data_IF_337270710077
#
_entry.id   IF_337270710077
#
_cell.length_a   1.000
_cell.length_b   1.000
_cell.length_c   1.000
_cell.angle_alpha   90.00
_cell.angle_beta   90.00
_cell.angle_gamma   90.00
#
_symmetry.space_group_name_H-M   'P 1'
#
loop_
_entity.id
_entity.type
_entity.pdbx_description
1 polymer ?
#
# COMPACT_ATOMS: atom_id res chain seq x y z
N UNK A 1 -10.69 -2.46 12.46
CA UNK A 1 -9.04 -1.75 13.18
C UNK A 1 -8.11 -1.56 12.58
N UNK A 2 -7.52 -3.11 11.81
CA UNK A 2 -6.90 -2.85 10.75
C UNK A 2 -7.37 -1.86 9.26
N UNK A 3 -8.10 -1.76 9.38
CA UNK A 3 -8.79 -0.86 8.14
C UNK A 3 -8.74 0.37 8.43
N UNK A 4 -9.04 0.92 10.22
CA UNK A 4 -9.12 1.98 9.75
C UNK A 4 -7.94 2.06 10.35
N UNK A 5 -6.51 1.63 10.91
CA UNK A 5 -5.55 1.83 11.00
C UNK A 5 -4.66 2.10 9.33
N UNK A 6 -5.07 1.37 8.30
CA UNK A 6 -4.85 1.83 7.19
C UNK A 6 -5.06 2.74 6.83
N UNK A 7 -6.53 3.20 7.08
CA UNK A 7 -6.72 4.83 6.87
C UNK A 7 -5.28 6.23 6.95
N UNK A 8 -5.36 5.90 8.58
CA UNK A 8 -4.12 6.62 9.29
C UNK A 8 -2.91 6.55 8.33
N UNK A 9 -2.49 5.26 8.09
CA UNK A 9 -1.20 4.86 7.09
C UNK A 9 -0.91 5.99 5.96
N UNK A 10 -1.74 5.93 5.47
CA UNK A 10 -2.45 6.98 4.38
C UNK A 10 -2.78 8.09 4.03
N UNK A 11 -3.20 8.80 5.30
CA UNK A 11 -2.83 9.50 5.55
C UNK A 11 -1.97 10.47 5.59
N UNK A 12 -1.03 9.97 6.73
CA UNK A 12 0.72 9.85 7.98
C UNK A 12 1.11 10.53 6.11
N UNK A 13 1.00 9.35 5.64
CA UNK A 13 1.99 9.00 4.18
C UNK A 13 1.85 10.29 3.16
N UNK A 14 0.55 10.79 2.85
CA UNK A 14 0.09 11.80 1.51
C UNK A 14 -0.15 13.04 2.54
N UNK A 15 -0.42 13.38 4.09
CA UNK A 15 -0.42 14.66 4.52
C UNK A 15 0.89 14.63 4.41
N UNK A 16 2.38 14.68 4.84
CA UNK A 16 3.56 15.41 4.71
C UNK A 16 3.90 15.42 3.03
N UNK A 17 3.36 15.24 1.81
CA UNK A 17 3.13 15.23 0.53
C UNK A 17 2.81 16.96 0.78
N UNK A 18 1.50 17.21 1.19
CA UNK A 18 0.81 18.89 1.44
C UNK A 18 1.62 19.68 2.05
N UNK A 19 2.04 19.13 3.19
CA UNK A 19 2.76 19.84 3.86
C UNK A 19 4.81 20.24 3.80
N UNK A 20 4.40 19.81 2.87
CA UNK A 20 6.15 19.91 2.26
C UNK A 20 6.97 21.63 1.74
N UNK A 21 5.57 22.21 1.16
CA UNK A 21 5.72 23.21 0.73
C UNK A 21 5.93 24.88 2.27
N UNK A 22 4.89 24.33 3.07
CA UNK A 22 4.71 25.24 3.81
C UNK A 22 6.48 24.82 5.02
N UNK A 23 6.74 23.82 5.21
CA UNK A 23 7.73 23.45 5.59
C UNK A 23 8.87 24.13 5.34
N UNK A 24 9.42 23.75 3.83
CA UNK A 24 10.04 24.57 3.37
C UNK A 24 10.22 25.81 3.17
N UNK A 25 9.71 26.51 3.55
CA UNK A 25 9.19 27.91 2.99
C UNK A 25 9.88 28.52 4.67
N UNK A 26 9.32 28.01 6.19
CA UNK A 26 9.44 28.34 6.87
C UNK A 26 10.96 28.24 7.49
N UNK A 27 11.13 26.88 6.96
CA UNK A 27 12.95 26.55 7.41
C UNK A 27 14.20 27.04 6.65
N UNK A 28 13.71 27.55 5.41
CA UNK A 28 14.58 27.91 4.41
C UNK A 28 15.06 26.75 3.73
N UNK A 29 14.48 25.31 3.56
CA UNK A 29 14.94 24.11 2.70
C UNK A 29 14.80 24.10 1.41
N UNK A 30 16.01 23.70 1.06
CA UNK A 30 15.91 23.48 -0.58
C UNK A 30 14.89 22.18 -0.58
N UNK A 31 14.53 22.51 -2.44
CA UNK A 31 13.99 21.04 -2.41
C UNK A 31 14.61 19.64 -2.69
N UNK A 32 16.32 19.55 -2.59
CA UNK A 32 16.78 18.77 -2.23
C UNK A 32 16.71 18.07 -0.94
N UNK A 33 16.92 19.06 0.08
CA UNK A 33 16.70 18.43 1.31
C UNK A 33 15.35 17.92 1.78
N UNK A 34 14.19 18.90 0.92
CA UNK A 34 12.88 17.84 1.28
C UNK A 34 13.03 16.58 0.84
N UNK A 35 13.44 16.46 -0.72
CA UNK A 35 13.68 15.34 -1.25
C UNK A 35 13.88 13.98 -0.58
N UNK A 36 15.58 14.35 0.33
CA UNK A 36 16.16 13.68 1.22
C UNK A 36 15.57 12.74 2.70
N UNK A 37 14.23 14.37 3.01
CA UNK A 37 13.60 13.58 4.21
C UNK A 37 12.01 12.89 3.54
N UNK A 38 11.57 13.23 2.52
CA UNK A 38 10.85 11.78 2.14
C UNK A 38 11.31 10.67 1.38
N UNK A 39 12.11 11.12 0.51
CA UNK A 39 13.15 9.61 0.21
C UNK A 39 13.49 8.91 1.78
N UNK A 40 14.16 9.54 2.56
CA UNK A 40 14.61 8.33 3.83
C UNK A 40 13.22 7.41 4.07
N UNK A 41 12.20 8.56 4.14
CA UNK A 41 11.03 7.91 4.77
C UNK A 41 10.13 6.80 4.31
N UNK A 42 10.23 6.79 2.46
CA UNK A 42 10.07 5.99 1.88
C UNK A 42 11.07 4.50 2.02
N UNK A 43 12.19 4.90 2.06
CA UNK A 43 13.06 3.81 2.45
C UNK A 43 12.60 3.33 3.84
N UNK A 44 12.68 3.66 4.73
CA UNK A 44 12.24 3.46 6.13
C UNK A 44 11.33 2.55 5.83
N UNK A 45 9.77 2.89 5.41
CA UNK A 45 8.70 2.04 5.00
C UNK A 45 8.63 0.62 4.62
N UNK A 46 10.23 0.67 3.66
CA UNK A 46 10.46 -0.71 2.93
C UNK A 46 11.19 -2.13 4.22
N UNK A 47 12.39 -1.02 4.67
CA UNK A 47 12.52 -1.56 6.20
C UNK A 47 11.56 -2.21 7.33
N UNK A 48 10.98 -1.05 7.56
CA UNK A 48 9.51 -1.64 8.23
C UNK A 48 9.10 -2.48 8.06
N UNK A 49 8.79 -2.76 7.43
CA UNK A 49 7.43 -3.57 6.11
C UNK A 49 8.76 -5.37 6.37
N UNK A 50 9.53 -5.15 6.71
CA UNK A 50 10.74 -6.34 6.65
C UNK A 50 10.48 -6.97 8.06
N UNK A 51 11.11 -5.49 8.66
CA UNK A 51 11.16 -5.52 10.22
C UNK A 51 9.65 -6.39 11.12
N UNK A 52 8.88 -5.44 10.60
CA UNK A 52 7.67 -5.43 11.60
C UNK A 52 6.91 -7.02 11.09
N UNK A 53 7.06 -6.81 9.72
CA UNK A 53 6.57 -8.95 9.39
C UNK A 53 6.98 -9.95 10.44
N UNK A 54 8.31 -9.73 10.53
CA UNK A 54 9.22 -10.63 11.56
C UNK A 54 8.95 -10.61 12.25
N UNK A 55 8.60 -9.70 12.93
CA UNK A 55 8.00 -9.39 14.50
C UNK A 55 6.60 -9.82 14.73
N UNK A 56 5.62 -9.68 13.69
CA UNK A 56 4.55 -9.97 13.70
C UNK A 56 4.58 -11.85 13.80
N UNK A 57 5.19 -12.57 12.82
CA UNK A 57 5.14 -13.71 12.96
C UNK A 57 5.63 -14.20 14.37
N UNK A 58 6.91 -13.46 14.99
CA UNK A 58 7.48 -13.90 16.40
C UNK A 58 6.60 -13.52 17.29
N UNK A 59 6.13 -12.32 17.35
CA UNK A 59 5.23 -12.20 18.38
C UNK A 59 3.95 -11.79 18.67
N UNK A 60 3.45 -11.85 17.80
CA UNK A 60 1.66 -12.16 17.59
C UNK A 60 1.34 -10.99 16.39
N UNK A 61 0.28 -11.07 15.95
CA UNK A 61 -0.26 -9.90 15.38
C UNK A 61 -1.03 -8.83 15.69
N UNK A 62 -1.61 -8.78 16.72
CA UNK A 62 -2.06 -7.72 18.06
C UNK A 62 -0.93 -7.03 18.23
N UNK A 63 0.06 -7.80 18.93
CA UNK A 63 1.32 -6.53 19.38
C UNK A 63 1.69 -5.64 18.85
N UNK A 64 1.93 -6.21 17.70
CA UNK A 64 2.66 -6.11 16.75
C UNK A 64 2.06 -4.57 15.72
N UNK A 65 0.62 -4.71 15.40
CA UNK A 65 -0.13 -4.08 15.16
C UNK A 65 -0.45 -2.68 15.98
N UNK A 66 0.09 -2.78 17.13
CA UNK A 66 -0.18 -1.77 18.31
C UNK A 66 1.27 -0.54 18.10
N UNK A 67 2.03 -1.99 17.89
CA UNK A 67 3.51 -1.21 17.93
C UNK A 67 3.50 -0.30 16.89
N UNK A 68 3.33 -1.06 15.66
CA UNK A 68 3.56 -0.51 14.11
C UNK A 68 2.33 1.16 14.38
N UNK A 69 1.20 1.20 14.71
CA UNK A 69 0.27 2.49 15.08
C UNK A 69 1.00 3.39 16.11
N UNK A 70 1.76 2.52 17.36
CA UNK A 70 2.63 3.57 18.19
C UNK A 70 3.76 4.28 17.17
N UNK A 71 4.50 3.66 16.92
CA UNK A 71 5.55 4.63 16.29
C UNK A 71 4.88 5.14 15.08
N UNK A 72 4.42 5.11 14.12
CA UNK A 72 4.09 5.75 13.14
C UNK A 72 3.69 6.75 14.07
N UNK A 73 2.62 6.97 14.41
CA UNK A 73 1.89 8.04 15.69
C UNK A 73 2.89 9.24 16.00
N UNK A 74 3.72 8.75 17.04
CA UNK A 74 5.33 9.25 17.56
C UNK A 74 6.09 9.54 17.14
N UNK A 75 6.35 9.15 15.62
CA UNK A 75 7.01 9.84 14.67
C UNK A 75 6.18 10.97 14.01
N UNK A 76 4.98 10.90 13.36
CA UNK A 76 4.74 11.94 13.42
C UNK A 76 4.01 13.66 13.97
N UNK A 77 3.48 12.68 14.94
CA UNK A 77 3.19 13.86 16.55
C UNK A 77 4.61 14.77 16.30
N UNK A 78 6.11 13.83 16.86
CA UNK A 78 7.27 14.86 16.61
C UNK A 78 7.64 15.19 15.28
N UNK A 79 7.02 14.77 14.76
CA UNK A 79 7.53 15.67 13.18
C UNK A 79 6.81 17.06 13.12
N UNK A 80 5.94 17.44 13.98
CA UNK A 80 4.90 18.23 14.56
C UNK A 80 5.96 19.27 15.30
N UNK A 81 6.78 18.98 16.16
CA UNK A 81 7.23 19.49 17.01
C UNK A 81 8.92 19.95 16.09
N UNK A 82 8.64 19.46 14.77
CA UNK A 82 10.51 19.99 14.46
C UNK A 82 10.78 20.98 14.28
N UNK A 83 12.16 21.49 14.70
CA UNK A 83 12.92 22.88 14.69
C UNK A 83 14.11 22.77 13.58
N UNK A 84 14.37 22.13 13.31
CA UNK A 84 15.58 21.14 12.39
C UNK A 84 15.05 20.67 11.44
N UNK A 85 16.41 20.12 10.40
CA UNK A 85 16.30 18.99 9.51
C UNK A 85 16.40 18.02 9.87
N UNK A 86 17.33 17.72 11.01
CA UNK A 86 17.61 16.45 11.08
C UNK A 86 16.64 16.20 12.21
N UNK A 87 15.58 16.71 12.86
CA UNK A 87 14.99 16.21 13.75
C UNK A 87 13.83 15.43 12.86
N UNK A 88 13.41 16.46 12.17
CA UNK A 88 12.15 16.13 11.04
C UNK A 88 12.99 14.97 10.29
N UNK A 89 13.72 14.87 9.92
CA UNK A 89 13.84 13.63 8.53
C UNK A 89 13.95 12.19 9.97
N UNK A 90 15.11 12.59 10.99
CA UNK A 90 14.91 11.78 11.94
C UNK A 90 13.44 10.31 12.43
N UNK A 91 12.58 11.69 12.52
CA UNK A 91 11.00 11.28 13.05
C UNK A 91 10.22 10.78 12.11
N UNK A 92 10.68 11.23 10.25
CA UNK A 92 9.75 10.83 9.40
C UNK A 92 10.46 9.32 8.99
N UNK A 93 11.67 8.88 9.38
CA UNK A 93 12.42 7.63 9.43
C UNK A 93 11.53 6.80 10.56
N UNK A 94 11.34 7.08 11.25
CA UNK A 94 10.48 6.54 12.82
C UNK A 94 9.07 6.21 12.13
N UNK A 95 8.52 7.01 11.79
CA UNK A 95 7.04 7.13 11.10
C UNK A 95 7.06 6.02 9.65
N UNK A 96 7.95 6.12 8.88
CA UNK A 96 8.41 5.16 7.66
C UNK A 96 8.41 3.89 8.20
N UNK A 97 9.01 3.54 9.22
CA UNK A 97 9.35 2.18 9.60
C UNK A 97 7.97 1.67 10.39
N UNK A 98 7.40 2.24 10.97
CA UNK A 98 5.71 2.10 11.79
C UNK A 98 4.80 1.61 10.68
N UNK A 99 4.92 2.61 9.62
CA UNK A 99 3.55 2.63 7.72
C UNK A 99 4.26 1.47 7.76
N UNK A 100 5.80 0.95 7.46
CA UNK A 100 5.51 -0.14 6.22
C UNK A 100 5.35 -1.38 7.09
N UNK A 101 5.30 -1.55 8.64
CA UNK A 101 4.83 -2.83 9.44
C UNK A 101 3.26 -2.68 9.24
N UNK A 102 2.35 -1.57 9.54
CA UNK A 102 1.40 -1.72 9.75
C UNK A 102 0.13 -2.54 8.47
N UNK A 103 0.58 -2.28 7.62
CA UNK A 103 -0.11 -3.26 5.82
C UNK A 103 0.46 -4.68 6.01
N UNK A 104 1.41 -5.11 6.63
CA UNK A 104 1.55 -6.37 6.70
C UNK A 104 1.32 -7.43 7.41
N UNK A 105 1.02 -6.93 8.70
CA UNK A 105 0.69 -7.21 10.15
C UNK A 105 -1.20 -7.10 10.20
N UNK A 106 -1.74 -6.04 9.43
CA UNK A 106 -3.15 -5.68 9.32
C UNK A 106 -4.15 -6.89 8.11
N UNK A 107 -3.23 -6.98 7.47
CA UNK A 107 -3.39 -7.96 6.12
C UNK A 107 -3.32 -9.11 6.65
N UNK A 108 -2.42 -9.61 7.35
CA UNK A 108 -2.50 -11.05 7.72
C UNK A 108 -3.04 -11.48 8.72
N UNK A 109 -3.48 -10.27 9.78
CA UNK A 109 -4.15 -10.54 10.84
C UNK A 109 -6.24 -10.99 10.69
N UNK A 110 -6.06 -9.60 9.41
CA UNK A 110 -7.38 -10.09 8.66
C UNK A 110 -7.73 -11.20 7.63
N UNK A 111 -6.49 -12.12 6.80
CA UNK A 111 -6.49 -12.99 6.53
C UNK A 111 -6.80 -14.48 7.38
N UNK A 112 -5.73 -14.30 8.97
CA UNK A 112 -6.55 -15.17 9.31
C UNK A 112 -7.37 -15.45 10.42
N UNK A 113 -8.11 -14.10 10.74
CA UNK A 113 -9.53 -13.92 10.85
C UNK A 113 -10.68 -14.32 10.57
N UNK A 114 -10.61 -14.24 9.44
CA UNK A 114 -12.00 -14.91 8.17
C UNK A 114 -11.52 -15.86 7.39
N UNK A 115 -12.90 -16.82 7.68
CA UNK A 115 -12.75 -18.04 7.10
C UNK A 115 -12.74 -17.73 5.00
N UNK A 116 -12.22 -19.27 5.03
CA UNK A 116 -11.95 -19.06 3.61
C UNK A 116 -12.43 -18.74 2.31
N UNK A 117 -14.16 -18.60 2.59
CA UNK A 117 -15.14 -18.31 1.90
C UNK A 117 -15.00 -16.77 1.59
N UNK A 118 -14.72 -15.77 2.41
CA UNK A 118 -15.67 -14.93 2.94
C UNK A 118 -13.66 -13.90 2.75
N UNK A 119 -12.50 -14.52 2.83
CA UNK A 119 -11.06 -13.51 2.86
C UNK A 119 -11.03 -12.72 2.24
N UNK A 120 -11.30 -12.93 0.84
CA UNK A 120 -10.90 -12.11 0.03
C UNK A 120 -11.75 -10.84 -0.15
N UNK A 121 -13.10 -10.61 0.59
CA UNK A 121 -13.40 -9.38 0.96
C UNK A 121 -12.98 -8.61 1.96
N UNK A 122 -12.81 -9.27 2.93
CA UNK A 122 -12.06 -8.95 3.91
C UNK A 122 -10.97 -8.24 3.67
N UNK A 123 -10.10 -8.70 3.03
CA UNK A 123 -8.63 -8.35 3.07
C UNK A 123 -8.79 -7.20 1.75
N UNK A 124 -10.03 -7.02 0.76
CA UNK A 124 -10.07 -5.77 0.02
C UNK A 124 -10.77 -5.24 0.36
N UNK A 125 -11.36 -5.14 1.47
CA UNK A 125 -12.39 -3.87 1.97
C UNK A 125 -11.37 -3.58 3.12
N UNK A 126 -10.43 -3.91 3.32
CA UNK A 126 -9.23 -3.26 3.90
C UNK A 126 -8.93 -2.24 3.11
N UNK A 127 -8.32 -2.35 2.03
CA UNK A 127 -7.31 -1.61 1.17
C UNK A 127 -8.30 -0.42 0.79
N UNK A 128 -9.68 -0.36 0.89
CA UNK A 128 -10.51 0.85 1.02
C UNK A 128 -10.22 1.89 1.88
N UNK A 129 -9.46 1.57 2.93
CA UNK A 129 -9.15 2.61 3.76
C UNK A 129 -7.88 3.34 3.52
N UNK A 130 -7.29 3.18 2.18
CA UNK A 130 -6.21 3.93 1.47
C UNK A 130 -6.87 4.99 0.86
N UNK A 131 -7.88 5.35 0.01
CA UNK A 131 -8.46 6.29 -0.72
C UNK A 131 -9.30 7.42 0.28
N UNK A 132 -9.69 6.68 1.81
CA UNK A 132 -10.18 7.42 2.37
C UNK A 132 -9.11 7.88 2.97
N UNK A 133 -7.63 7.44 3.82
CA UNK A 133 -6.75 8.13 4.04
C UNK A 133 -6.25 9.17 3.16
N UNK A 134 -5.99 9.29 2.25
CA UNK A 134 -5.92 10.26 0.67
C UNK A 134 -6.86 11.15 1.21
N UNK A 135 -7.86 10.98 0.82
CA UNK A 135 -8.86 12.23 1.12
C UNK A 135 -8.66 13.05 2.05
N UNK A 136 -9.07 12.22 3.76
CA UNK A 136 -8.45 12.76 5.15
C UNK A 136 -7.10 13.80 4.54
N UNK A 137 -6.36 13.38 4.14
CA UNK A 137 -5.34 14.53 4.47
C UNK A 137 -5.32 15.69 3.28
N UNK A 138 -5.68 15.30 2.29
CA UNK A 138 -6.62 16.01 1.35
C UNK A 138 -7.17 17.48 1.97
N UNK A 139 -7.99 17.14 2.55
CA UNK A 139 -8.90 17.92 4.10
C UNK A 139 -7.72 18.66 5.08
N UNK A 140 -7.05 17.87 5.75
CA UNK A 140 -6.27 18.35 7.00
C UNK A 140 -5.09 18.96 6.10
N UNK A 141 -4.22 18.61 5.09
CA UNK A 141 -2.47 18.96 4.67
C UNK A 141 -3.51 20.19 3.59
N UNK A 142 -4.70 19.88 2.90
CA UNK A 142 -4.29 20.66 1.82
C UNK A 142 -5.03 22.21 2.60
N UNK A 143 -6.52 21.53 2.68
CA UNK A 143 -7.51 22.69 3.02
C UNK A 143 -7.37 23.49 4.60
N UNK A 144 -7.12 22.74 5.56
CA UNK A 144 -6.83 23.43 6.84
C UNK A 144 -5.53 23.43 7.29
N UNK A 145 -4.67 23.15 6.76
CA UNK A 145 -3.08 23.48 7.09
C UNK A 145 -2.87 25.05 6.68
N UNK A 146 -3.64 25.60 5.73
CA UNK A 146 -3.13 27.19 5.99
C UNK A 146 -3.52 27.99 6.89
N UNK A 147 -4.96 27.53 7.43
CA UNK A 147 -5.69 28.14 8.75
C UNK A 147 -5.26 27.79 10.17
N UNK A 148 -4.50 26.42 10.56
CA UNK A 148 -4.42 25.93 11.58
C UNK A 148 -2.64 25.43 11.45
N UNK A 149 -1.88 26.10 10.55
CA UNK A 149 -0.32 25.80 10.66
C UNK A 149 -0.43 23.96 10.50
N UNK A 150 0.74 24.03 9.88
CA UNK A 150 1.34 22.58 9.16
C UNK A 150 1.55 21.89 10.42
N UNK A 151 2.21 22.48 11.63
CA UNK A 151 2.43 21.58 13.09
C UNK A 151 0.86 21.46 13.44
N UNK A 152 0.10 21.24 13.21
CA UNK A 152 -1.21 21.23 14.01
C UNK A 152 -1.48 20.31 13.41
N UNK A 153 -1.61 20.13 11.81
CA UNK A 153 -1.91 18.45 10.76
C UNK A 153 -1.33 17.65 11.45
N UNK A 154 -0.25 17.45 11.73
CA UNK A 154 0.78 16.72 12.49
C UNK A 154 0.27 16.23 13.54
N UNK A 155 -0.42 16.78 14.88
CA UNK A 155 -1.22 16.40 15.72
C UNK A 155 -2.12 15.70 15.55
N UNK A 156 -2.82 15.68 14.67
CA UNK A 156 -4.01 14.77 14.34
C UNK A 156 -3.58 13.40 14.30
N UNK A 157 -2.16 13.37 13.97
CA UNK A 157 -1.86 12.01 14.05
C UNK A 157 -1.87 11.05 15.64
N UNK A 158 -1.91 12.29 16.64
CA UNK A 158 -2.64 11.44 17.75
C UNK A 158 -3.17 10.22 18.05
N UNK A 159 -4.75 10.73 16.82
CA UNK A 159 -5.62 9.84 17.28
C UNK A 159 -5.32 8.11 16.93
N UNK A 160 -5.09 7.83 15.87
CA UNK A 160 -4.72 6.47 15.53
C UNK A 160 -4.03 6.03 16.92
N UNK A 161 -3.02 6.82 17.70
CA UNK A 161 -2.71 6.27 19.13
C UNK A 161 -3.54 5.66 20.11
N UNK A 162 -4.65 6.77 19.92
CA UNK A 162 -6.23 6.26 20.75
C UNK A 162 -6.51 4.90 20.53
N UNK A 163 -6.97 4.46 19.33
CA UNK A 163 -6.77 3.24 18.58
C UNK A 163 -6.19 2.14 19.40
N UNK A 164 -4.94 2.59 19.78
CA UNK A 164 -4.60 1.35 20.65
C UNK A 164 -4.69 0.77 21.67
N UNK A 165 -4.91 2.04 22.52
CA UNK A 165 -5.73 1.12 24.02
C UNK A 165 -7.20 0.37 23.24
N UNK A 166 -7.97 0.99 22.27
CA UNK A 166 -8.76 -0.17 22.01
C UNK A 166 -8.30 -1.52 21.47
N UNK A 167 -7.75 -1.26 20.55
CA UNK A 167 -6.87 -2.65 20.32
C UNK A 167 -6.88 -3.81 21.62
N UNK A 168 -5.99 -3.05 22.17
CA UNK A 168 -5.29 -3.51 23.95
C UNK A 168 -6.69 -4.71 24.48
N UNK A 169 -7.40 -3.72 24.49
CA UNK A 169 -8.85 -4.24 25.56
C UNK A 169 -9.70 -5.24 24.49
N UNK A 170 -9.69 -4.98 23.29
CA UNK A 170 -10.69 -5.36 22.20
C UNK A 170 -10.76 -6.50 21.15
N UNK A 171 -9.22 -6.53 21.00
CA UNK A 171 -8.52 -7.24 19.64
C UNK A 171 -8.21 -8.84 20.46
N UNK A 172 -8.79 -10.06 19.96
CA UNK A 172 -8.16 -11.39 20.31
C UNK A 172 -7.20 -11.27 19.58
N UNK A 173 -6.28 -11.97 20.23
CA UNK A 173 -5.13 -12.64 18.93
C UNK A 173 -5.58 -13.86 17.98
N UNK A 174 -4.71 -13.44 16.73
CA UNK A 174 -4.68 -14.58 15.79
C UNK A 174 -5.07 -15.96 16.02
N UNK A 175 -6.05 -16.55 16.16
CA UNK A 175 -6.14 -18.10 16.52
C UNK A 175 -5.44 -18.95 15.93
N UNK A 176 -4.70 -18.76 14.43
CA UNK A 176 -3.87 -19.63 14.14
C UNK A 176 -2.51 -19.35 14.34
N UNK A 177 -2.25 -17.93 15.06
CA UNK A 177 -0.95 -17.93 15.31
C UNK A 177 -0.58 -18.39 16.86
N UNK A 178 -1.99 -18.26 17.73
CA UNK A 178 -2.34 -19.09 19.07
C UNK A 178 -1.79 -19.97 19.22
N UNK A 179 -2.53 -21.25 18.04
CA UNK A 179 -2.11 -22.45 18.12
C UNK A 179 -0.72 -22.97 17.56
N UNK A 180 -0.31 -22.16 16.45
CA UNK A 180 1.00 -22.78 16.47
C UNK A 180 1.87 -22.41 17.35
N UNK A 181 1.52 -21.09 18.54
CA UNK A 181 2.61 -21.24 19.20
C UNK A 181 2.21 -22.20 20.30
N UNK A 182 1.13 -22.86 20.43
CA UNK A 182 1.08 -23.73 21.78
C UNK A 182 1.45 -25.09 21.33
N UNK A 183 1.80 -25.66 20.00
CA UNK A 183 2.55 -26.27 18.84
C UNK A 183 3.78 -26.42 19.11
N UNK A 184 4.82 -25.05 19.12
CA UNK A 184 6.21 -25.13 19.02
C UNK A 184 6.00 -25.14 20.11
N UNK A 185 5.23 -25.02 21.54
CA UNK A 185 6.20 -25.52 22.88
C UNK A 185 5.63 -26.59 23.68
N UNK A 186 5.00 -27.24 23.16
CA UNK A 186 4.70 -28.97 23.28
C UNK A 186 6.05 -29.70 22.60
N UNK A 187 6.17 -29.45 21.25
CA UNK A 187 7.56 -30.42 20.57
C UNK A 187 8.83 -29.76 21.40
N UNK A 188 9.02 -28.54 22.38
CA UNK A 188 9.92 -28.05 23.16
C UNK A 188 10.56 -28.57 24.15
N UNK A 189 9.40 -30.03 24.21
CA UNK A 189 9.45 -31.17 25.49
C UNK A 189 10.57 -32.30 24.88
N UNK A 190 10.50 -32.53 23.27
CA UNK A 190 11.23 -33.24 22.43
C UNK A 190 12.25 -32.49 22.02
N UNK A 191 13.55 -32.89 22.44
CA UNK A 191 15.01 -32.18 21.82
C UNK A 191 15.00 -31.65 20.84
N UNK A 192 15.28 -29.97 21.23
CA UNK A 192 15.81 -28.99 20.75
C UNK A 192 15.87 -29.06 18.82
N UNK A 193 14.78 -28.98 18.55
CA UNK A 193 14.78 -28.02 17.21
C UNK A 193 14.25 -26.79 17.91
N UNK A 194 15.45 -25.74 17.88
CA UNK A 194 15.32 -24.07 17.66
C UNK A 194 14.57 -23.67 16.78
N UNK A 195 13.34 -23.51 16.69
CA UNK A 195 12.68 -22.72 15.85
C UNK A 195 13.22 -21.59 14.89
N UNK A 196 13.33 -21.39 13.40
CA UNK A 196 14.27 -20.84 12.65
C UNK A 196 14.00 -19.27 13.55
N UNK A 197 15.42 -18.83 13.63
CA UNK A 197 15.98 -17.55 13.99
C UNK A 197 14.43 -16.36 12.99
N UNK A 198 14.57 -15.45 13.34
CA UNK A 198 13.68 -14.36 12.65
C UNK A 198 14.59 -14.20 11.74
N UNK A 199 15.58 -14.13 11.82
CA UNK A 199 16.33 -13.65 10.15
C UNK A 199 16.49 -14.55 9.15
N UNK A 200 16.06 -16.28 9.84
CA UNK A 200 16.83 -17.27 9.10
C UNK A 200 14.98 -17.43 8.52
N UNK A 201 13.97 -17.06 8.89
CA UNK A 201 12.75 -16.83 8.39
C UNK A 201 12.52 -15.75 7.37
N UNK A 202 13.36 -14.82 7.28
CA UNK A 202 13.66 -13.38 6.51
C UNK A 202 14.53 -14.53 4.69
N UNK A 203 15.35 -14.63 5.26
CA UNK A 203 16.23 -16.05 4.25
C UNK A 203 15.96 -17.06 3.68
N UNK A 204 14.97 -17.67 4.41
CA UNK A 204 14.01 -18.65 3.55
C UNK A 204 13.21 -18.27 2.63
N UNK A 205 12.69 -16.92 2.82
CA UNK A 205 11.85 -16.47 1.42
C UNK A 205 12.73 -16.54 -0.05
N UNK A 206 14.48 -16.54 0.26
CA UNK A 206 14.96 -16.15 -0.76
C UNK A 206 15.49 -17.54 -1.25
N UNK A 207 15.46 -18.75 -0.44
CA UNK A 207 16.27 -19.62 -0.29
C UNK A 207 15.44 -20.76 0.19
N UNK A 208 14.90 -22.03 -0.14
CA UNK A 208 14.39 -23.05 0.04
C UNK A 208 12.86 -23.11 -0.82
N UNK A 209 12.20 -23.47 0.08
CA UNK A 209 10.78 -24.17 -0.20
C UNK A 209 9.64 -22.85 -0.63
N UNK A 210 10.06 -21.95 -0.12
CA UNK A 210 9.30 -20.75 -0.05
C UNK A 210 9.82 -19.72 -1.40
N UNK A 211 10.85 -19.80 -1.95
CA UNK A 211 11.36 -19.02 -2.83
C UNK A 211 10.83 -18.58 -4.21
N UNK A 212 9.79 -19.65 -4.68
CA UNK A 212 9.70 -19.46 -6.00
C UNK A 212 8.04 -18.67 -6.28
N UNK A 213 7.35 -19.13 -4.65
CA UNK A 213 6.38 -18.07 -4.54
C UNK A 213 6.68 -16.58 -4.20
N UNK A 214 7.65 -16.14 -3.16
CA UNK A 214 7.86 -15.38 -2.72
C UNK A 214 8.54 -14.61 -4.35
N UNK A 215 9.41 -14.44 -5.23
CA UNK A 215 9.34 -14.12 -5.99
C UNK A 215 8.48 -13.56 -7.26
N UNK A 216 7.53 -14.78 -7.60
CA UNK A 216 6.54 -14.46 -7.99
C UNK A 216 5.54 -13.50 -7.57
N UNK A 217 5.58 -13.53 -6.22
CA UNK A 217 4.31 -12.67 -5.83
C UNK A 217 5.27 -10.91 -5.45
N UNK A 218 6.86 -11.23 -4.97
CA UNK A 218 7.06 -9.94 -5.45
C UNK A 218 7.29 -9.53 -6.76
N UNK A 219 7.66 -10.12 -7.94
CA UNK A 219 7.49 -9.37 -9.62
C UNK A 219 5.99 -9.16 -9.49
N UNK A 220 4.77 -9.77 -8.94
CA UNK A 220 3.58 -9.37 -9.53
C UNK A 220 3.24 -7.98 -8.47
N UNK A 221 3.51 -7.70 -7.08
CA UNK A 221 3.86 -6.43 -6.46
C UNK A 221 4.31 -5.76 -7.50
N UNK A 222 5.65 -5.85 -8.03
CA UNK A 222 6.41 -4.62 -8.53
C UNK A 222 5.46 -4.39 -9.78
N UNK A 223 4.88 -5.54 -10.77
CA UNK A 223 4.04 -4.98 -12.12
C UNK A 223 2.96 -4.22 -11.79
N UNK A 224 1.87 -4.62 -10.51
CA UNK A 224 0.59 -3.47 -10.55
C UNK A 224 1.24 -2.17 -9.68
N UNK A 225 2.46 -2.55 -9.11
CA UNK A 225 2.68 -1.28 -8.53
C UNK A 225 3.25 -0.20 -9.19
N UNK A 226 4.07 -0.78 -9.98
CA UNK A 226 4.43 0.17 -11.47
C UNK A 226 3.57 0.94 -11.98
N UNK A 227 2.18 0.10 -12.87
CA UNK A 227 0.97 0.32 -12.89
C UNK A 227 0.38 1.55 -11.82
N UNK A 228 0.11 1.58 -10.66
CA UNK A 228 -0.50 2.67 -9.79
C UNK A 228 0.36 3.76 -10.16
N UNK A 229 1.76 3.90 -9.70
CA UNK A 229 2.70 4.82 -9.34
C UNK A 229 3.16 5.55 -10.89
N UNK A 230 3.04 4.97 -11.67
CA UNK A 230 3.27 5.58 -13.08
C UNK A 230 1.78 6.44 -13.47
N UNK A 231 0.77 5.86 -13.06
CA UNK A 231 -0.81 7.04 -13.04
C UNK A 231 -0.93 7.46 -12.16
N UNK A 232 -0.70 7.34 -10.73
CA UNK A 232 -1.48 8.49 -10.11
C UNK A 232 -0.14 9.55 -9.69
N UNK A 233 1.53 9.30 -9.64
CA UNK A 233 2.28 10.77 -9.91
C UNK A 233 2.32 11.16 -11.01
N UNK A 234 1.89 11.21 -11.79
CA UNK A 234 2.20 12.21 -12.97
C UNK A 234 0.70 12.23 -13.72
N UNK A 235 -0.62 11.84 -13.28
CA UNK A 235 -1.53 12.20 -13.83
C UNK A 235 -2.26 13.69 -13.59
N UNK A 236 -1.55 14.01 -12.03
CA UNK A 236 -1.79 15.47 -12.54
C UNK A 236 -1.15 16.37 -13.46
N UNK A 237 -0.14 16.03 -13.55
CA UNK A 237 0.55 17.16 -14.82
C UNK A 237 0.25 17.00 -15.82
N UNK A 238 0.01 15.74 -16.39
CA UNK A 238 -0.56 15.31 -17.19
C UNK A 238 -1.56 15.85 -18.13
N UNK A 239 -2.97 15.65 -17.20
CA UNK A 239 -3.81 17.07 -17.23
C UNK A 239 -3.99 18.09 -17.47
N UNK A 240 -2.56 18.95 -16.41
CA UNK A 240 -2.56 20.02 -16.75
C UNK A 240 -1.61 20.55 -17.96
N UNK A 241 -0.28 19.99 -17.82
CA UNK A 241 0.46 20.21 -19.04
C UNK A 241 0.23 20.08 -20.56
N UNK A 242 -0.15 18.60 -20.36
CA UNK A 242 -0.83 18.15 -21.81
C UNK A 242 -2.23 18.40 -22.41
N UNK A 243 -2.66 18.44 -21.70
CA UNK A 243 -4.39 18.93 -21.53
C UNK A 243 -4.91 20.01 -22.04
N UNK A 244 -4.12 20.84 -20.89
CA UNK A 244 -4.62 22.16 -20.81
C UNK A 244 -5.68 22.62 -20.08
N UNK A 245 -5.67 21.28 -18.63
CA UNK A 245 -6.70 21.64 -17.62
C UNK A 245 -6.21 22.75 -16.76
N UNK A 246 -7.40 23.44 -16.43
CA UNK A 246 -7.49 24.20 -14.90
C UNK A 246 -6.46 23.10 -13.59
N UNK A 247 -5.72 23.11 -12.86
CA UNK A 247 -5.74 22.69 -11.40
C UNK A 247 -7.10 22.31 -10.93
N UNK A 248 -7.79 22.86 -10.99
CA UNK A 248 -9.26 22.50 -9.91
C UNK A 248 -9.83 21.72 -10.74
N UNK A 249 -9.95 21.40 -12.17
CA UNK A 249 -10.44 20.42 -12.86
C UNK A 249 -9.66 19.25 -13.05
N UNK A 250 -8.36 19.66 -12.95
CA UNK A 250 -7.44 18.42 -12.64
C UNK A 250 -8.00 17.35 -11.23
N UNK A 251 -8.23 18.37 -10.75
CA UNK A 251 -8.32 17.70 -9.21
C UNK A 251 -9.61 17.09 -9.07
N UNK A 252 -10.68 17.95 -9.34
CA UNK A 252 -11.79 17.01 -9.72
C UNK A 252 -11.77 15.54 -10.58
N UNK A 253 -10.92 15.73 -11.41
CA UNK A 253 -10.84 14.39 -12.56
C UNK A 253 -10.42 13.32 -11.36
N UNK A 254 -9.11 13.66 -11.14
CA UNK A 254 -8.86 12.77 -9.83
C UNK A 254 -9.70 11.97 -9.01
N UNK A 255 -10.92 13.36 -8.48
CA UNK A 255 -11.59 12.27 -7.60
C UNK A 255 -12.49 11.28 -8.15
N UNK A 256 -12.52 11.19 -9.39
CA UNK A 256 -13.73 10.41 -10.39
C UNK A 256 -12.59 8.83 -9.75
N UNK A 257 -11.27 9.39 -10.49
CA UNK A 257 -10.52 8.01 -10.35
C UNK A 257 -10.70 7.26 -9.04
N UNK A 258 -10.30 8.19 -8.01
CA UNK A 258 -10.05 7.67 -6.76
C UNK A 258 -11.52 6.83 -5.89
N UNK A 259 -12.71 7.48 -6.71
CA UNK A 259 -14.31 7.31 -6.37
C UNK A 259 -14.26 5.65 -7.00
N UNK A 260 -13.82 5.48 -8.04
CA UNK A 260 -13.05 4.09 -9.21
C UNK A 260 -12.46 3.63 -8.48
N UNK A 261 -11.35 3.85 -8.06
CA UNK A 261 -10.59 2.77 -6.93
C UNK A 261 -11.61 2.63 -5.57
N UNK A 262 -12.00 3.23 -4.31
CA UNK A 262 -13.04 2.86 -3.66
C UNK A 262 -13.84 1.69 -3.95
N UNK A 263 -14.33 2.03 -5.02
CA UNK A 263 -15.52 0.90 -5.49
C UNK A 263 -14.99 -0.70 -6.18
N UNK A 264 -13.45 -0.25 -6.76
CA UNK A 264 -12.76 -1.07 -7.25
C UNK A 264 -12.15 -1.92 -5.88
N UNK A 265 -11.55 -1.47 -5.02
CA UNK A 265 -11.12 -2.36 -3.48
C UNK A 265 -12.84 -2.96 -3.14
N UNK A 266 -13.55 -2.45 -2.99
CA UNK A 266 -14.88 -2.93 -2.37
C UNK A 266 -15.44 -4.07 -3.31
N UNK A 267 -15.34 -4.32 -4.47
CA UNK A 267 -15.90 -4.95 -5.51
C UNK A 267 -15.04 -6.18 -6.12
N UNK A 268 -13.54 -5.85 -5.45
CA UNK A 268 -12.51 -6.93 -6.31
C UNK A 268 -12.83 -8.33 -4.96
N UNK A 269 -13.03 -7.95 -3.91
CA UNK A 269 -13.21 -9.32 -3.03
C UNK A 269 -14.61 -9.97 -3.44
N UNK A 270 -15.33 -9.67 -3.47
CA UNK A 270 -16.56 -10.12 -3.85
C UNK A 270 -16.31 -11.01 -5.65
N UNK A 271 -15.57 -10.42 -6.51
CA UNK A 271 -15.19 -10.97 -7.42
C UNK A 271 -14.55 -12.02 -7.64
N UNK A 272 -13.35 -12.07 -6.32
CA UNK A 272 -12.23 -12.99 -6.03
C UNK A 272 -12.43 -14.10 -5.39
N UNK A 273 -13.51 -14.06 -4.37
CA UNK A 273 -14.53 -14.91 -3.67
C UNK A 273 -15.37 -16.01 -4.67
N UNK A 274 -16.17 -14.75 -5.72
CA UNK A 274 -16.90 -15.68 -6.99
C UNK A 274 -15.71 -16.70 -7.90
N UNK A 275 -15.28 -15.59 -8.45
CA UNK A 275 -14.44 -15.96 -9.58
C UNK A 275 -13.11 -16.88 -9.44
N UNK A 276 -12.64 -16.58 -8.30
CA UNK A 276 -10.90 -16.81 -8.42
C UNK A 276 -10.21 -16.04 -8.27
N UNK A 277 -8.84 -16.19 -7.85
CA UNK A 277 -7.78 -14.75 -7.51
C UNK A 277 -7.45 -14.67 -8.84
N UNK A 278 -7.31 -15.58 -10.07
CA UNK A 278 -6.69 -15.08 -11.40
C UNK A 278 -7.40 -14.47 -11.85
N UNK A 279 -9.00 -14.87 -11.91
CA UNK A 279 -9.77 -14.15 -12.88
C UNK A 279 -9.90 -12.56 -12.54
N UNK A 280 -10.02 -12.71 -11.27
CA UNK A 280 -10.48 -11.41 -10.82
C UNK A 280 -9.06 -10.11 -11.30
N UNK A 281 -8.15 -10.59 -10.58
CA UNK A 281 -6.96 -9.99 -11.36
C UNK A 281 -6.71 -9.52 -12.62
N UNK A 282 -7.56 -10.64 -13.33
CA UNK A 282 -7.40 -10.50 -15.15
C UNK A 282 -8.44 -9.43 -15.09
N UNK A 283 -9.62 -9.24 -14.73
CA UNK A 283 -10.88 -8.60 -15.40
C UNK A 283 -10.23 -6.88 -14.92
N UNK A 284 -9.60 -6.73 -13.41
CA UNK A 284 -9.68 -5.65 -13.11
C UNK A 284 -8.09 -4.84 -13.63
N UNK A 285 -7.30 -5.75 -14.21
CA UNK A 285 -6.24 -5.31 -14.88
C UNK A 285 -6.47 -4.79 -16.60
N UNK A 286 -7.12 -5.23 -16.98
CA UNK A 286 -8.08 -4.86 -17.74
C UNK A 286 -8.67 -3.74 -17.98
N UNK A 287 -9.57 -3.80 -17.23
CA UNK A 287 -10.38 -2.68 -16.84
C UNK A 287 -9.49 -1.07 -16.96
N UNK A 288 -8.18 -1.27 -16.06
CA UNK A 288 -7.21 -0.15 -15.96
C UNK A 288 -6.46 -0.24 -17.24
N UNK A 289 -6.24 -1.25 -17.94
CA UNK A 289 -5.24 -0.87 -19.15
C UNK A 289 -6.29 0.13 -20.05
N UNK A 290 -7.43 -0.64 -20.58
CA UNK A 290 -8.39 0.33 -21.24
C UNK A 290 -8.59 1.39 -21.01
N UNK A 291 -9.33 1.61 -19.80
CA UNK A 291 -9.17 3.44 -19.67
C UNK A 291 -7.90 4.42 -19.43
N UNK A 292 -6.79 3.79 -19.41
CA UNK A 292 -5.05 4.04 -19.65
C UNK A 292 -5.51 4.68 -20.88
N UNK A 293 -5.09 3.37 -21.88
CA UNK A 293 -4.91 3.69 -22.80
C UNK A 293 -6.25 4.32 -23.90
N UNK A 294 -7.47 4.81 -23.53
CA UNK A 294 -8.52 5.56 -23.97
C UNK A 294 -7.95 7.20 -23.42
N UNK A 295 -7.49 7.47 -22.26
CA UNK A 295 -7.37 8.81 -21.78
C UNK A 295 -5.98 9.41 -22.13
N UNK A 296 -5.10 8.31 -22.94
CA UNK A 296 -3.79 8.69 -23.31
C UNK A 296 -3.47 8.77 -25.26
N UNK A 297 -3.47 7.22 -25.02
CA UNK A 297 -3.20 7.13 -27.06
C UNK A 297 -4.30 7.39 -27.90
N UNK A 298 -5.45 7.46 -26.91
CA UNK A 298 -6.83 7.29 -27.89
C UNK A 298 -7.50 9.13 -27.25
N UNK A 299 -7.07 9.68 -26.87
CA UNK A 299 -7.60 11.15 -26.06
C UNK A 299 -8.22 12.04 -27.24
N UNK A 300 -7.71 12.21 -28.22
CA UNK A 300 -8.21 12.81 -29.44
C UNK A 300 -9.60 12.63 -29.90
N UNK A 301 -9.74 11.18 -29.54
CA UNK A 301 -11.26 10.87 -30.49
C UNK A 301 -11.98 10.91 -29.05
N UNK A 302 -11.92 10.66 -27.42
CA UNK A 302 -12.85 10.63 -26.68
C UNK A 302 -12.79 12.03 -25.92
N UNK A 303 -12.60 13.08 -26.16
CA UNK A 303 -12.07 14.59 -25.96
C UNK A 303 -13.44 14.61 -26.37
N UNK A 304 -14.16 14.90 -27.02
CA UNK A 304 -15.13 15.40 -27.78
C UNK A 304 -16.68 15.36 -26.82
N UNK A 305 -16.02 14.08 -26.02
CA UNK A 305 -17.40 13.43 -25.12
C UNK A 305 -17.43 13.97 -23.87
N UNK A 306 -17.07 14.71 -22.99
CA UNK A 306 -16.56 14.64 -21.53
C UNK A 306 -16.88 13.31 -20.68
N UNK A 307 -18.34 13.27 -20.38
CA UNK A 307 -18.56 11.91 -20.02
C UNK A 307 -18.12 10.83 -20.10
N UNK A 308 -17.67 10.14 -21.48
CA UNK A 308 -17.05 9.39 -21.26
C UNK A 308 -15.56 9.24 -21.34
N UNK A 309 -15.09 10.39 -21.33
CA UNK A 309 -13.46 10.35 -20.55
C UNK A 309 -13.66 10.46 -19.40
N UNK A 310 -14.62 11.04 -18.25
CA UNK A 310 -15.15 10.89 -16.91
C UNK A 310 -14.97 9.27 -16.60
N UNK A 311 -16.18 7.92 -17.37
CA UNK A 311 -16.26 7.01 -17.79
C UNK A 311 -14.81 6.03 -17.15
N UNK A 312 -13.92 6.55 -18.38
CA UNK A 312 -12.64 5.98 -18.60
C UNK A 312 -11.59 6.36 -17.42
N UNK A 313 -11.84 7.57 -16.53
CA UNK A 313 -10.81 8.01 -15.55
C UNK A 313 -11.32 7.19 -14.83
N UNK A 314 -12.51 6.77 -14.39
CA UNK A 314 -13.45 6.23 -13.55
C UNK A 314 -12.84 4.79 -13.58
N UNK A 315 -12.69 3.88 -14.83
CA UNK A 315 -12.05 2.55 -15.31
C UNK A 315 -10.77 2.15 -14.83
N UNK A 316 -10.00 3.73 -14.75
CA UNK A 316 -8.61 3.58 -14.27
C UNK A 316 -8.77 3.46 -13.06
N UNK A 317 -9.59 4.14 -12.29
CA UNK A 317 -9.54 3.89 -10.38
C UNK A 317 -9.68 2.67 -10.43
N UNK A 318 -11.31 2.29 -10.89
CA UNK A 318 -12.01 1.20 -10.83
C UNK A 318 -10.83 -0.16 -10.92
N UNK A 319 -9.88 -0.50 -12.11
CA UNK A 319 -9.13 -1.39 -12.20
C UNK A 319 -7.93 -1.62 -10.94
N UNK A 320 -7.65 -0.17 -10.05
CA UNK A 320 -6.74 -0.31 -9.23
C UNK A 320 -7.35 -1.33 -8.11
N UNK A 321 -8.24 -2.02 -7.80
CA UNK A 321 -9.01 -2.87 -7.02
C UNK A 321 -8.33 -4.00 -6.99
N UNK A 322 -7.47 -4.01 -8.39
CA UNK A 322 -6.82 -5.39 -7.69
C UNK A 322 -5.42 -5.63 -6.86
N UNK A 323 -5.13 -4.44 -6.17
CA UNK A 323 -4.44 -4.14 -4.94
C UNK A 323 -5.20 -5.36 -3.81
N UNK A 324 -6.89 -4.51 -3.76
CA UNK A 324 -7.20 -5.73 -2.99
C UNK A 324 -7.02 -7.18 -2.94
N UNK A 325 -6.14 -7.05 -3.91
CA UNK A 325 -6.34 -9.21 -4.27
C UNK A 325 -5.10 -9.86 -2.72
N UNK A 326 -4.03 -8.61 -2.81
CA UNK A 326 -2.79 -8.71 -1.84
C UNK A 326 -2.69 -9.49 -0.01
N UNK A 327 -3.92 -9.14 -0.01
CA UNK A 327 -3.56 -9.22 1.23
C UNK A 327 -4.56 -11.25 1.12
N UNK A 328 -5.23 -11.62 0.36
CA UNK A 328 -6.11 -12.74 0.34
C UNK A 328 -5.24 -14.00 -0.28
N UNK A 329 -4.46 -13.30 -1.51
CA UNK A 329 -3.63 -14.00 -2.33
C UNK A 329 -2.21 -14.60 -1.95
N UNK A 330 -1.50 -13.55 -1.15
CA UNK A 330 -0.29 -13.62 -0.27
C UNK A 330 -0.44 -14.49 0.38
N UNK A 331 -1.44 -14.44 1.42
CA UNK A 331 -1.88 -14.86 2.88
C UNK A 331 -1.93 -16.66 2.12
N UNK A 332 -2.24 -16.69 1.49
CA UNK A 332 -2.67 -18.06 0.96
C UNK A 332 -1.68 -18.94 0.38
N UNK A 333 -0.72 -18.73 0.09
CA UNK A 333 0.86 -19.04 -0.75
C UNK A 333 1.74 -19.71 0.93
N UNK A 334 1.62 -18.79 1.76
CA UNK A 334 2.73 -18.94 3.03
C UNK A 334 1.99 -19.28 4.01
N UNK A 335 3.02 -20.29 4.94
CA UNK A 335 1.83 -20.32 6.58
C UNK A 335 2.44 -20.02 7.03
N UNK A 336 1.68 -19.53 8.26
CA UNK A 336 1.70 -19.13 9.51
C UNK A 336 3.28 -18.48 10.34
N UNK A 337 3.90 -19.80 9.93
CA UNK A 337 5.42 -19.51 10.36
C UNK A 337 6.10 -18.28 9.62
N UNK A 338 5.81 -17.95 8.22
CA UNK A 338 6.50 -16.55 7.78
C UNK A 338 5.58 -15.59 7.05
N UNK A 339 4.31 -15.92 7.52
CA UNK A 339 3.34 -15.37 6.66
C UNK A 339 3.48 -13.47 6.71
N UNK A 340 3.34 -13.11 7.65
CA UNK A 340 3.50 -11.62 7.95
C UNK A 340 4.94 -11.13 7.25
N UNK A 341 5.69 -12.23 7.82
CA UNK A 341 7.10 -11.20 6.80
C UNK A 341 7.29 -11.65 5.19
N UNK A 342 6.49 -12.88 4.90
CA UNK A 342 6.16 -12.85 3.67
C UNK A 342 5.45 -11.40 2.64
N UNK A 343 4.44 -11.61 3.12
CA UNK A 343 3.44 -10.31 2.61
C UNK A 343 4.18 -8.95 2.89
N UNK A 344 4.57 -8.49 4.00
CA UNK A 344 5.18 -7.53 4.01
C UNK A 344 6.59 -7.37 3.41
N UNK A 345 7.21 -8.42 3.40
CA UNK A 345 8.64 -8.53 2.53
C UNK A 345 7.94 -8.01 0.78
N UNK A 346 7.38 -8.90 0.19
CA UNK A 346 7.06 -8.75 -0.62
C UNK A 346 6.55 -7.43 -1.31
N UNK A 347 5.27 -6.89 -0.25
CA UNK A 347 4.69 -5.68 -0.19
C UNK A 347 5.75 -4.29 -0.44
N UNK A 348 6.13 -4.04 0.51
CA UNK A 348 7.26 -3.33 0.63
C UNK A 348 8.53 -3.11 -0.03
N UNK A 349 9.05 -4.36 -0.43
CA UNK A 349 10.18 -4.22 -1.41
C UNK A 349 9.76 -3.99 -2.97
N UNK A 350 8.57 -4.26 -3.31
CA UNK A 350 7.78 -3.97 -4.56
C UNK A 350 7.47 -2.34 -4.83
N UNK A 351 7.62 -1.68 -3.19
CA UNK A 351 7.04 -0.12 -3.15
C UNK A 351 8.34 0.66 -3.17
N UNK A 352 9.04 -0.01 -2.24
CA UNK A 352 10.59 0.69 -2.56
C UNK A 352 11.24 0.66 -3.92
N UNK A 353 11.27 -0.17 -5.13
CA UNK A 353 11.35 -0.31 -6.35
C UNK A 353 10.82 1.43 -7.08
N UNK A 354 9.58 1.55 -6.68
CA UNK A 354 8.95 2.77 -7.12
C UNK A 354 9.72 3.93 -7.28
N UNK A 355 10.59 3.95 -6.60
CA UNK A 355 12.00 5.02 -6.45
C UNK A 355 12.41 5.26 -8.18
N UNK A 356 12.89 3.91 -9.23
CA UNK A 356 12.48 3.67 -10.50
C UNK A 356 11.52 4.59 -11.08
N UNK A 357 10.40 4.88 -11.16
CA UNK A 357 9.37 5.33 -12.04
C UNK A 357 9.48 6.48 -12.26
N UNK A 358 9.36 7.46 -11.20
CA UNK A 358 9.78 8.86 -11.54
C UNK A 358 11.08 9.11 -13.12
N UNK A 359 11.47 8.55 -13.10
CA UNK A 359 13.50 8.12 -13.63
C UNK A 359 12.45 7.62 -15.16
N UNK A 360 11.66 6.73 -15.12
CA UNK A 360 11.33 5.74 -16.44
C UNK A 360 9.97 6.52 -17.33
N UNK A 361 9.67 7.46 -16.22
CA UNK A 361 8.48 8.69 -17.01
C UNK A 361 9.42 9.64 -17.45
N UNK A 362 10.32 10.28 -17.03
CA UNK A 362 10.67 11.18 -17.61
C UNK A 362 11.82 10.68 -18.97
N UNK A 363 12.53 10.02 -18.83
CA UNK A 363 13.30 9.24 -19.79
C UNK A 363 11.74 8.89 -21.35
N UNK A 364 10.67 8.62 -20.72
CA UNK A 364 9.83 8.13 -21.99
C UNK A 364 9.25 9.74 -22.86
N UNK A 365 8.83 10.35 -21.63
CA UNK A 365 8.01 12.03 -21.84
C UNK A 365 9.07 12.79 -22.64
N UNK A 366 10.24 12.82 -22.68
CA UNK A 366 11.08 13.62 -23.59
C UNK A 366 10.88 13.04 -25.26
N UNK A 367 10.53 12.34 -25.26
CA UNK A 367 9.93 11.70 -26.32
C UNK A 367 9.09 11.27 -26.98
N UNK A 368 7.73 10.68 -26.00
CA UNK A 368 6.58 10.77 -26.31
C UNK A 368 5.57 11.26 -25.40
N UNK A 369 6.13 12.79 -24.79
CA UNK A 369 5.05 13.21 -23.90
C UNK A 369 4.62 12.53 -22.39
N UNK A 370 4.06 13.03 -21.33
CA UNK A 370 3.82 12.35 -20.07
C UNK A 370 2.49 11.30 -20.47
N UNK A 371 1.99 11.97 -21.59
CA UNK A 371 1.11 10.49 -22.14
C UNK A 371 1.77 9.45 -22.40
N UNK A 372 2.63 9.29 -23.36
CA UNK A 372 3.69 7.63 -23.39
C UNK A 372 3.82 7.01 -22.11
N UNK A 373 4.08 7.95 -21.24
CA UNK A 373 4.95 7.81 -19.71
C UNK A 373 3.60 6.96 -19.02
N UNK A 374 2.48 7.96 -18.62
CA UNK A 374 1.05 7.11 -18.72
C UNK A 374 0.82 6.00 -18.64
N UNK A 375 1.10 5.84 -20.57
CA UNK A 375 0.42 4.61 -21.46
C UNK A 375 1.66 3.76 -20.91
N UNK A 376 2.38 3.41 -20.30
CA UNK A 376 3.55 2.35 -20.27
C UNK A 376 2.67 1.87 -18.73
N UNK A 377 2.09 2.90 -18.21
CA UNK A 377 1.11 2.16 -16.87
C UNK A 377 0.27 0.94 -17.55
N UNK A 378 -0.19 0.94 -18.98
CA UNK A 378 -1.55 -0.04 -19.02
C UNK A 378 -0.37 -1.14 -19.26
N UNK A 379 0.65 -1.08 -19.84
CA UNK A 379 1.48 -2.29 -20.14
C UNK A 379 1.54 -3.26 -18.83
N UNK A 380 2.33 -2.25 -17.51
CA UNK A 380 2.21 -2.94 -15.93
C UNK A 380 1.17 -3.58 -16.09
N UNK A 381 -0.20 -2.84 -16.00
CA UNK A 381 -1.45 -3.50 -15.50
C UNK A 381 -1.68 -4.69 -16.79
N UNK A 382 -1.78 -4.75 -17.44
CA UNK A 382 -1.54 -6.25 -18.55
C UNK A 382 -0.51 -7.53 -17.99
N UNK A 383 0.46 -6.61 -17.89
CA UNK A 383 1.49 -8.02 -17.17
C UNK A 383 1.00 -8.19 -15.93
N UNK A 384 0.79 -7.68 -14.87
CA UNK A 384 -0.20 -7.82 -13.92
C UNK A 384 -1.51 -9.34 -14.17
N UNK A 385 -2.16 -8.79 -14.99
CA UNK A 385 -3.15 -9.59 -15.35
C UNK A 385 -2.55 -11.00 -15.42
N UNK A 386 -1.43 -10.52 -16.85
CA UNK A 386 -0.99 -12.03 -17.49
C UNK A 386 -0.53 -12.56 -16.25
N UNK A 387 0.69 -12.12 -15.39
CA UNK A 387 1.57 -12.71 -14.78
C UNK A 387 0.77 -13.35 -13.19
N UNK A 388 -0.41 -12.86 -12.98
CA UNK A 388 -1.09 -13.99 -11.97
C UNK A 388 -1.83 -15.71 -12.28
N UNK A 389 -1.24 -15.76 -13.82
CA UNK A 389 -2.06 -17.21 -14.28
C UNK A 389 -0.39 -17.90 -13.57
N UNK A 390 0.20 -17.59 -13.53
CA UNK A 390 1.64 -18.18 -12.68
C UNK A 390 1.52 -18.64 -11.56
N UNK A 391 0.86 -18.34 -10.78
CA UNK A 391 0.34 -18.55 -9.32
C UNK A 391 -0.93 -19.88 -9.60
N UNK A 392 -0.47 -20.60 -8.46
CA UNK A 392 -2.04 -22.16 -8.36
C UNK A 392 -3.36 -20.93 -8.49
N UNK A 393 -4.33 -21.25 -8.28
CA UNK A 393 -5.77 -20.32 -7.76
C UNK A 393 -6.19 -21.03 -6.50
N UNK A 394 -5.96 -19.62 -5.41
CA UNK A 394 -6.04 -20.10 -4.23
C UNK A 394 -7.83 -20.31 -3.35
N UNK A 395 -8.57 -20.07 -4.65
CA UNK A 395 -9.54 -19.71 -3.95
C UNK A 395 -10.44 -20.53 -3.28
N UNK A 396 -10.77 -20.58 -2.26
CA UNK A 396 -11.44 -21.44 -1.18
C UNK A 396 -10.07 -21.84 -0.03
N UNK A 397 -9.22 -21.94 -0.69
CA UNK A 397 -7.98 -22.42 0.20
C UNK A 397 -7.79 -21.98 1.64
N UNK A 398 -8.12 -23.24 2.85
CA UNK A 398 -7.87 -23.24 4.00
C UNK A 398 -6.27 -22.90 4.25
N UNK A 399 -6.02 -21.78 4.67
CA UNK A 399 -4.59 -21.34 5.76
C UNK A 399 -4.03 -22.72 6.37
N UNK A 400 -2.98 -22.86 6.20
CA UNK A 400 -2.04 -23.73 7.15
C UNK A 400 -0.98 -23.15 7.90
N UNK A 401 -0.94 -23.98 9.16
CA UNK A 401 -0.09 -23.70 9.84
C UNK A 401 1.56 -23.74 10.24
N UNK A 402 1.68 -24.91 9.06
CA UNK A 402 3.19 -25.06 8.45
C UNK A 402 3.19 -25.83 6.98
#
# INVERSE_FOLDING_TARGET
MSWAGWIFDFYDLILFTFLLIPIAKEYGFSDLQMSYILGSSLAATAIGGVIFGILSDRFGRKAVLQWTILTYSIGTFFSGLAGSFWFLMFFRIITGLGVGGEWATGQTYVSETFPAKVRGRYCAFMQTGAPLGIALASIVGGMLSPVIGWRACFFVSILPAIMVIYIRKSLPESDMWAQRKQLSQQDKGSERKKGPSPISGFLSLFTGAYRKFFLLALVLAIFDMSAYWLTYSWMPGYLHNERNFTMTKSALWILVTQSGGFLGYFTFGFIADKLGRRPAYSIYSVIMAVGLIMITVFWDYVVMYPAVILGFMFMVGFGTGMFGGYGSLFSELFPTSVRSTAMGSAFNLARGIQFITPVAISLIATRYGLAGGIALAAVFALLTGLWVWTFPETKGRKLYTE
#
